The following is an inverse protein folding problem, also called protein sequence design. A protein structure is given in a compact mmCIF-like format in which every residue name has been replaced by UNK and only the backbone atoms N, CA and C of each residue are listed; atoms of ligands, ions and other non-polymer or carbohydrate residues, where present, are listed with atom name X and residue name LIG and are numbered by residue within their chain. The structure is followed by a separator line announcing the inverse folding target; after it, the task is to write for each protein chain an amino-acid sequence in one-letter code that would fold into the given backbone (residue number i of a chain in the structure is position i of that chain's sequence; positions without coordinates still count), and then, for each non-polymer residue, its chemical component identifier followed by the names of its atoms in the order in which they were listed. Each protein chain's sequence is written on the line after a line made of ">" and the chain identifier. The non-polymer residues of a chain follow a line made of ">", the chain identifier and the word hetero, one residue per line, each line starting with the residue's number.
data_IF_490244309819
#
_entry.id   IF_490244309819
#
_cell.length_a   1.000
_cell.length_b   1.000
_cell.length_c   1.000
_cell.angle_alpha   90.00
_cell.angle_beta   90.00
_cell.angle_gamma   90.00
#
_symmetry.space_group_name_H-M   'P 1'
#
loop_
_entity.id
_entity.type
_entity.pdbx_description
1 polymer ?
#
# COMPACT_ATOMS: atom_id res chain seq x y z
N UNK A 1 3.86 -3.44 -4.84
CA UNK A 1 5.11 -2.67 -4.78
C UNK A 1 5.67 -4.17 -5.55
N UNK A 2 6.92 -3.09 -6.32
CA UNK A 2 7.99 -3.86 -7.02
C UNK A 2 9.31 -4.06 -6.26
N UNK A 3 9.86 -5.18 -6.09
CA UNK A 3 11.16 -5.86 -5.27
C UNK A 3 10.83 -5.03 -3.89
N UNK A 4 10.37 -5.56 -3.18
CA UNK A 4 9.77 -5.05 -1.55
C UNK A 4 11.10 -5.56 -0.62
N UNK A 5 12.05 -4.73 -0.07
CA UNK A 5 12.88 -5.09 0.43
C UNK A 5 12.38 -4.95 2.41
N UNK A 6 12.60 -6.20 3.29
CA UNK A 6 11.68 -6.01 4.74
C UNK A 6 12.01 -4.57 5.29
N UNK A 7 13.38 -4.26 5.12
CA UNK A 7 13.68 -3.38 6.56
C UNK A 7 13.11 -2.07 5.77
N UNK A 8 13.03 -1.72 4.52
CA UNK A 8 12.92 -0.52 3.92
C UNK A 8 10.80 -0.30 4.08
N UNK A 9 10.29 -1.81 4.08
CA UNK A 9 8.28 -1.89 4.48
C UNK A 9 8.90 -1.51 5.85
N UNK A 10 8.83 -1.93 6.55
CA UNK A 10 9.24 -1.53 8.25
C UNK A 10 9.78 -0.05 8.46
N UNK A 11 10.29 0.36 7.41
CA UNK A 11 10.76 2.31 7.81
C UNK A 11 9.00 2.82 7.18
N UNK A 12 8.51 2.17 6.00
CA UNK A 12 7.83 3.38 5.43
C UNK A 12 6.36 3.01 6.41
N UNK A 13 6.01 2.37 6.61
CA UNK A 13 4.59 1.48 7.51
C UNK A 13 4.64 1.96 9.24
N UNK A 14 4.03 2.44 9.66
CA UNK A 14 3.54 3.17 10.69
C UNK A 14 3.25 1.46 11.65
N UNK A 15 3.82 1.23 13.23
CA UNK A 15 3.94 0.12 13.89
C UNK A 15 2.17 0.07 13.89
N UNK A 16 1.36 1.31 13.75
CA UNK A 16 0.04 1.26 13.56
C UNK A 16 -0.62 1.48 12.67
N UNK A 17 -0.45 0.41 11.15
CA UNK A 17 -0.56 0.29 10.20
C UNK A 17 -1.81 -0.33 9.84
N UNK A 18 -2.95 0.30 9.58
CA UNK A 18 -3.97 -0.84 9.01
C UNK A 18 -4.30 -0.49 7.55
N UNK A 19 -4.33 -1.38 7.21
CA UNK A 19 -4.12 -1.78 5.97
C UNK A 19 -5.50 -2.70 5.34
N UNK A 20 -6.14 -2.15 4.79
CA UNK A 20 -7.66 -2.23 3.81
C UNK A 20 -7.50 -2.89 2.45
N UNK A 21 -7.80 -4.19 2.35
CA UNK A 21 -7.65 -4.81 1.21
C UNK A 21 -9.38 -3.78 -0.05
N UNK A 22 -9.15 -4.25 -0.92
CA UNK A 22 -10.88 -4.28 -1.96
C UNK A 22 -11.26 -5.33 -1.66
N UNK A 23 -11.09 -6.69 -1.53
CA UNK A 23 -12.19 -7.23 -0.81
C UNK A 23 -12.67 -8.18 0.62
N UNK A 24 -12.08 -6.91 1.56
CA UNK A 24 -12.02 -6.50 2.56
C UNK A 24 -11.40 -7.09 3.34
N UNK A 25 -10.27 -7.69 3.38
CA UNK A 25 -9.16 -7.97 4.57
C UNK A 25 -8.16 -7.64 4.93
N UNK A 26 -8.28 -7.05 6.05
CA UNK A 26 -7.62 -6.61 7.23
C UNK A 26 -6.14 -6.76 7.51
N UNK A 27 -5.02 -6.36 7.10
CA UNK A 27 -4.16 -6.38 7.51
C UNK A 27 -3.26 -5.81 8.60
N UNK A 28 -2.09 -5.77 9.68
CA UNK A 28 -1.36 -5.06 10.35
C UNK A 28 -0.14 -4.99 9.27
N UNK A 29 0.59 -4.13 10.56
CA UNK A 29 2.21 -4.17 9.27
C UNK A 29 2.81 -5.37 9.28
N UNK A 30 3.00 -6.24 10.18
CA UNK A 30 3.58 -7.08 10.31
C UNK A 30 2.65 -8.09 8.79
N UNK A 31 1.84 -8.03 8.47
CA UNK A 31 0.98 -9.10 8.00
C UNK A 31 0.98 -8.43 6.46
N UNK A 32 1.25 -6.81 6.84
CA UNK A 32 1.79 -6.41 5.12
C UNK A 32 3.12 -6.34 4.78
N UNK A 33 4.25 -6.65 5.54
CA UNK A 33 5.47 -6.73 5.06
C UNK A 33 5.33 -8.18 4.62
N UNK A 34 4.76 -9.11 5.92
CA UNK A 34 4.98 -10.66 5.08
C UNK A 34 4.47 -11.22 4.10
N UNK A 35 3.39 -10.19 3.36
CA UNK A 35 2.72 -10.63 2.30
C UNK A 35 3.83 -10.37 1.17
N UNK A 36 4.13 -8.51 1.63
CA UNK A 36 5.42 -8.80 0.00
C UNK A 36 6.46 -9.48 -0.26
N UNK A 37 7.21 -9.27 0.86
CA UNK A 37 8.24 -10.35 1.22
C UNK A 37 8.26 -11.44 0.76
N UNK A 38 7.53 -12.24 0.77
CA UNK A 38 7.06 -13.51 0.68
C UNK A 38 6.16 -13.77 -0.94
N UNK A 39 6.15 -13.02 -1.68
CA UNK A 39 5.31 -13.08 -2.62
C UNK A 39 4.34 -13.18 -2.84
N UNK A 40 3.33 -13.57 -1.75
CA UNK A 40 1.93 -13.49 -1.41
C UNK A 40 1.10 -12.68 -2.33
N UNK A 41 1.80 -11.35 -1.87
CA UNK A 41 1.22 -10.47 -2.99
C UNK A 41 2.82 -9.46 -3.54
N UNK A 42 2.45 -9.84 -4.93
CA UNK A 42 3.69 -10.18 -5.52
C UNK A 42 3.03 -9.04 -7.31
N UNK A 43 3.53 -7.56 -7.33
CA UNK A 43 2.93 -6.81 -8.52
C UNK A 43 4.65 -6.77 -9.41
N UNK A 44 4.00 -6.92 -10.56
CA UNK A 44 4.98 -6.70 -12.07
C UNK A 44 4.73 -5.29 -12.67
N UNK A 45 3.98 -4.84 -12.57
CA UNK A 45 3.94 -3.11 -12.93
C UNK A 45 3.00 -2.39 -11.75
N UNK A 46 3.18 -1.23 -11.89
CA UNK A 46 2.33 -0.15 -10.80
C UNK A 46 1.80 0.45 -11.56
N UNK A 47 0.91 1.25 -12.28
CA UNK A 47 0.72 2.43 -12.97
C UNK A 47 -0.46 3.46 -12.03
N UNK A 48 0.02 4.81 -11.92
CA UNK A 48 -1.04 5.68 -11.01
C UNK A 48 -1.37 6.25 -11.75
N UNK A 49 -2.58 6.88 -11.62
CA UNK A 49 -3.53 8.07 -12.01
C UNK A 49 -4.12 8.60 -11.69
N UNK A 50 -4.65 10.25 -11.59
CA UNK A 50 -5.54 10.86 -10.53
C UNK A 50 -5.58 10.68 -9.46
N UNK A 51 -3.83 11.17 -9.32
CA UNK A 51 -3.75 11.11 -7.88
C UNK A 51 -3.66 12.37 -7.59
N UNK A 52 -4.39 12.62 -6.46
CA UNK A 52 -4.64 13.51 -5.36
C UNK A 52 -4.01 13.78 -4.59
N UNK A 53 -3.58 14.74 -3.84
CA UNK A 53 -2.59 14.99 -2.38
C UNK A 53 -3.34 16.17 -1.52
N UNK A 54 -3.89 15.79 -0.06
CA UNK A 54 -4.07 16.59 0.83
C UNK A 54 -3.65 17.06 2.22
N UNK A 55 -2.51 17.62 2.32
CA UNK A 55 -1.92 17.36 3.12
C UNK A 55 -2.46 18.79 5.14
N UNK A 56 -2.79 18.08 5.65
CA UNK A 56 -3.27 18.54 7.15
C UNK A 56 -2.07 18.67 8.34
N UNK A 57 -2.30 19.64 8.67
CA UNK A 57 -1.15 19.50 9.71
C UNK A 57 0.38 18.37 9.58
N UNK A 58 0.15 17.28 10.02
CA UNK A 58 1.48 16.33 10.11
C UNK A 58 0.94 15.62 9.11
N UNK A 59 -0.22 15.47 8.45
CA UNK A 59 -1.19 13.82 8.22
C UNK A 59 -1.11 14.83 6.48
N UNK A 60 -1.26 13.41 5.58
CA UNK A 60 -1.27 13.78 4.45
C UNK A 60 -2.32 12.29 3.61
N UNK A 61 -3.44 12.95 2.90
CA UNK A 61 -4.19 12.12 2.56
C UNK A 61 -4.35 11.88 1.30
N UNK A 62 -3.43 10.82 0.45
CA UNK A 62 -3.42 10.90 -1.03
C UNK A 62 -4.90 9.27 -1.81
N UNK A 63 -5.13 10.22 -2.46
CA UNK A 63 -5.71 9.35 -3.66
C UNK A 63 -5.53 9.24 -4.70
N UNK A 64 -5.17 7.85 -5.68
CA UNK A 64 -5.10 7.61 -6.76
C UNK A 64 -5.94 6.57 -7.46
N UNK A 65 -6.08 6.14 -8.54
CA UNK A 65 -6.22 5.22 -9.52
C UNK A 65 -4.86 4.21 -9.59
N UNK A 66 -5.35 2.91 -9.48
CA UNK A 66 -3.86 2.19 -9.26
C UNK A 66 -4.35 1.00 -10.27
N UNK A 67 -3.70 0.95 -11.22
CA UNK A 67 -3.67 -0.59 -12.76
C UNK A 67 -2.45 -1.25 -12.38
N UNK A 68 -1.90 -2.31 -12.33
CA UNK A 68 -0.69 -3.59 -11.61
C UNK A 68 -1.38 -4.54 -12.53
N UNK A 69 -0.14 -5.46 -13.34
CA UNK A 69 -0.31 -6.89 -13.16
C UNK A 69 0.05 -7.22 -12.38
N UNK A 70 0.04 -8.23 -11.75
CA UNK A 70 0.13 -9.20 -10.72
C UNK A 70 0.71 -10.54 -11.16
N UNK A 71 1.63 -11.12 -9.90
CA UNK A 71 2.02 -12.78 -9.99
C UNK A 71 1.85 -12.75 -8.65
N UNK A 72 0.66 -12.95 -7.97
CA UNK A 72 0.10 -13.03 -6.57
C UNK A 72 0.62 -15.03 -6.14
N UNK A 73 1.76 -15.00 -5.57
CA UNK A 73 1.88 -16.67 -5.03
C UNK A 73 2.26 -17.44 -6.40
N UNK A 74 2.85 -16.65 -7.63
CA UNK A 74 3.28 -17.10 -8.52
C UNK A 74 2.02 -17.24 -9.79
N UNK A 75 1.18 -16.87 -9.36
CA UNK A 75 -0.07 -16.71 -10.00
C UNK A 75 -0.22 -15.63 -10.80
N UNK A 76 -0.95 -15.21 -11.99
CA UNK A 76 -0.60 -14.04 -12.48
C UNK A 76 -2.49 -13.55 -12.85
N UNK A 77 -2.27 -12.33 -12.69
CA UNK A 77 -3.44 -11.68 -12.61
C UNK A 77 -3.18 -9.90 -12.50
N UNK A 78 -4.66 -9.21 -12.84
CA UNK A 78 -4.53 -7.55 -12.48
C UNK A 78 -5.32 -7.35 -11.75
N UNK A 79 -4.48 -5.99 -11.11
CA UNK A 79 -5.91 -4.98 -10.30
C UNK A 79 -6.08 -3.90 -11.13
N UNK A 80 -7.10 -2.92 -10.85
CA UNK A 80 -7.41 -1.97 -10.80
C UNK A 80 -7.93 -1.22 -9.60
N UNK A 81 -7.89 -0.48 -8.95
CA UNK A 81 -8.25 0.23 -7.94
C UNK A 81 -8.24 1.56 -7.76
N UNK A 82 -9.57 1.95 -6.79
CA UNK A 82 -9.32 3.30 -6.48
C UNK A 82 -8.64 2.93 -4.86
N UNK A 83 -7.58 3.69 -5.00
CA UNK A 83 -6.71 3.41 -3.18
C UNK A 83 -6.65 5.20 -2.78
N UNK A 84 -7.14 4.89 -1.16
CA UNK A 84 -6.95 6.32 -0.29
C UNK A 84 -5.43 5.78 0.59
N UNK A 85 -4.60 6.07 0.53
CA UNK A 85 -3.54 6.66 1.43
C UNK A 85 -3.89 7.53 2.86
N UNK A 86 -3.82 7.34 4.14
CA UNK A 86 -3.27 8.07 4.68
C UNK A 86 -1.83 8.08 5.40
N UNK A 87 -1.00 9.01 5.55
CA UNK A 87 0.38 9.12 5.43
C UNK A 87 0.49 9.84 6.40
N UNK A 88 1.30 9.64 7.85
CA UNK A 88 1.59 10.53 9.30
C UNK A 88 3.25 10.71 8.93
N UNK A 89 3.49 12.23 8.96
CA UNK A 89 4.61 12.91 9.47
C UNK A 89 5.27 12.39 10.87
N UNK A 90 6.20 11.90 11.20
CA UNK A 90 6.66 11.38 12.19
C UNK A 90 8.37 12.07 12.44
N UNK A 91 8.91 11.43 13.52
CA UNK A 91 9.93 12.41 13.58
C UNK A 91 11.29 11.93 12.48
N UNK A 92 10.83 10.70 11.74
CA UNK A 92 11.44 9.75 10.62
C UNK A 92 11.21 10.09 9.85
N UNK A 93 9.96 11.21 9.12
CA UNK A 93 9.57 11.12 8.00
C UNK A 93 8.27 11.10 8.12
N UNK A 94 8.01 10.98 7.14
CA UNK A 94 6.74 10.20 6.09
C UNK A 94 6.53 8.36 6.53
N UNK A 95 5.43 7.96 7.21
CA UNK A 95 5.18 6.85 7.15
C UNK A 95 3.67 7.22 6.86
N UNK A 96 3.19 5.52 6.34
CA UNK A 96 1.84 5.38 5.94
C UNK A 96 1.34 4.60 6.92
N UNK A 97 0.35 5.16 7.61
CA UNK A 97 -0.64 4.86 8.65
C UNK A 97 -1.93 4.01 8.47
N UNK A 98 -2.33 4.29 6.95
CA UNK A 98 -3.53 3.65 6.71
C UNK A 98 -3.77 3.26 5.68
N UNK A 99 -4.07 2.36 4.98
CA UNK A 99 -4.64 2.63 3.60
C UNK A 99 -5.84 1.54 3.40
N UNK A 100 -6.52 1.81 2.19
CA UNK A 100 -8.09 1.40 1.90
C UNK A 100 -8.04 1.30 0.67
N UNK A 101 -8.36 0.19 -0.23
CA UNK A 101 -8.89 0.19 -1.50
C UNK A 101 -10.16 -0.31 -2.34
N UNK A 102 -10.73 -0.22 -2.92
CA UNK A 102 -11.99 -0.44 -3.64
C UNK A 102 -11.81 -0.93 -4.82
N UNK A 103 -12.09 -2.29 -5.22
CA UNK A 103 -11.87 -2.54 -6.98
C UNK A 103 -12.73 -1.79 -7.86
N UNK A 104 -12.37 -1.30 -9.02
CA UNK A 104 -13.30 -0.56 -10.10
C UNK A 104 -12.95 -1.33 -11.39
#
# INVERSE_FOLDING_TARGET
>A
MIDPDRAGLERLASPDLSYGHSNGLLEDRAAFVEALVSNKSDFVTIDLSEQTIRVTGNVAVVRHKLAAETKNSGTPGTAKLAVLLVWQKQNSGWVLLARQAVKI
#
